data_IF_380224626939
#
_entry.id   IF_380224626939
#
_cell.length_a   1.000
_cell.length_b   1.000
_cell.length_c   1.000
_cell.angle_alpha   90.00
_cell.angle_beta   90.00
_cell.angle_gamma   90.00
#
_symmetry.space_group_name_H-M   'P 1'
#
loop_
_entity.id
_entity.type
_entity.pdbx_description
1 polymer ?
#
# COMPACT_ATOMS: atom_id res chain seq x y z
N UNK A 1 -7.34 -0.50 10.72
CA UNK A 1 -7.33 0.21 9.38
C UNK A 1 -7.43 -0.58 8.10
N UNK A 2 -7.75 0.51 7.37
CA UNK A 2 -7.56 0.36 5.85
C UNK A 2 -6.46 0.84 5.07
N UNK A 3 -5.59 0.04 4.67
CA UNK A 3 -4.45 0.41 3.81
C UNK A 3 -4.74 0.57 2.05
N UNK A 4 -4.86 1.63 1.94
CA UNK A 4 -5.25 2.23 0.37
C UNK A 4 -4.06 2.44 -0.41
N UNK A 5 -4.18 2.13 -1.83
CA UNK A 5 -3.49 2.09 -2.11
C UNK A 5 -4.23 2.80 -3.86
N UNK A 6 -3.51 3.96 -4.36
CA UNK A 6 -3.99 4.69 -5.91
C UNK A 6 -2.51 4.25 -6.96
N UNK A 7 -2.43 3.61 -7.42
CA UNK A 7 -1.25 3.38 -8.61
C UNK A 7 -1.43 3.84 -9.79
N UNK A 8 -0.88 5.40 -9.92
CA UNK A 8 -0.42 5.93 -11.09
C UNK A 8 0.57 5.41 -11.89
N UNK A 9 0.90 6.21 -12.84
CA UNK A 9 1.88 5.53 -14.27
C UNK A 9 3.94 6.37 -13.27
N UNK A 10 4.04 7.06 -12.57
CA UNK A 10 4.59 7.76 -11.78
C UNK A 10 4.67 7.71 -10.22
N UNK A 11 3.27 7.74 -9.73
CA UNK A 11 3.24 7.58 -8.24
C UNK A 11 2.41 6.97 -8.03
N UNK A 12 2.56 6.01 -6.78
CA UNK A 12 2.01 5.43 -5.93
C UNK A 12 1.23 5.87 -5.06
N UNK A 13 0.37 6.42 -4.50
CA UNK A 13 -0.49 7.04 -3.24
C UNK A 13 -0.98 6.15 -2.49
N UNK A 14 0.09 6.09 -0.99
CA UNK A 14 -0.80 5.40 -0.19
C UNK A 14 -1.56 6.00 0.86
N UNK A 15 -2.34 5.19 1.72
CA UNK A 15 -2.98 5.71 2.72
C UNK A 15 -3.52 4.78 3.82
N UNK A 16 -3.32 5.47 5.24
CA UNK A 16 -4.16 4.10 5.86
C UNK A 16 -5.58 5.18 7.25
N UNK A 17 -6.39 4.44 7.00
CA UNK A 17 -7.60 5.17 6.79
C UNK A 17 -8.77 4.65 8.35
N UNK A 18 -8.86 4.88 9.22
CA UNK A 18 -9.94 4.13 10.42
C UNK A 18 -11.13 4.46 9.10
N UNK A 19 -12.58 3.84 10.07
CA UNK A 19 -13.84 4.26 10.17
C UNK A 19 -14.20 5.44 9.22
N UNK A 20 -13.32 6.64 9.98
CA UNK A 20 -13.75 8.04 9.87
C UNK A 20 -13.23 8.99 8.89
N UNK A 21 -11.34 8.52 8.71
CA UNK A 21 -10.83 9.41 7.85
C UNK A 21 -9.41 8.41 7.48
N UNK A 22 -8.85 8.93 6.67
CA UNK A 22 -7.48 8.90 6.04
C UNK A 22 -6.55 9.21 7.30
N UNK A 23 -5.58 8.44 7.80
CA UNK A 23 -4.59 9.30 9.31
C UNK A 23 -3.65 9.50 8.70
N UNK A 24 -3.14 8.64 8.22
CA UNK A 24 -1.42 9.10 7.60
C UNK A 24 -1.55 8.56 5.74
N UNK A 25 -0.67 9.59 5.29
CA UNK A 25 -0.50 8.99 3.37
C UNK A 25 0.92 9.34 3.57
N UNK A 26 1.16 8.41 2.47
CA UNK A 26 2.70 8.62 1.56
C UNK A 26 2.86 8.41 0.26
N UNK A 27 3.85 8.85 -0.24
CA UNK A 27 3.79 8.14 -1.60
C UNK A 27 4.99 7.45 -2.33
N UNK A 28 5.10 6.38 -2.75
CA UNK A 28 6.12 5.96 -3.50
C UNK A 28 6.10 5.55 -4.47
N UNK A 29 7.41 5.60 -5.30
CA UNK A 29 7.43 5.77 -7.06
C UNK A 29 6.69 4.72 -7.64
N UNK A 30 6.13 4.82 -8.55
CA UNK A 30 5.82 3.38 -9.16
C UNK A 30 6.46 2.39 -9.75
N UNK A 31 7.85 3.22 -10.27
CA UNK A 31 8.82 2.49 -10.73
C UNK A 31 9.54 1.25 -9.51
N UNK A 32 9.44 2.03 -8.28
CA UNK A 32 9.95 0.99 -6.94
C UNK A 32 9.32 -0.44 -6.14
N UNK A 33 7.89 -0.68 -7.31
CA UNK A 33 7.41 -1.87 -7.19
C UNK A 33 8.35 -2.78 -8.29
N UNK A 34 8.60 -2.68 -8.98
CA UNK A 34 9.44 -3.20 -10.17
C UNK A 34 11.11 -3.86 -9.49
N UNK A 35 11.36 -2.45 -8.89
CA UNK A 35 13.35 -2.46 -8.50
C UNK A 35 13.55 -3.16 -7.49
N UNK A 36 11.89 -3.47 -6.47
CA UNK A 36 12.24 -4.12 -5.82
C UNK A 36 13.01 -2.96 -4.19
N UNK A 37 12.10 -1.71 -4.27
CA UNK A 37 12.61 -0.98 -3.41
C UNK A 37 11.13 -0.42 -2.51
N UNK A 38 10.24 -0.74 -2.75
CA UNK A 38 8.90 -0.62 -2.22
C UNK A 38 8.63 -1.31 -1.23
N UNK A 39 8.80 -2.67 -1.26
CA UNK A 39 8.51 -2.99 0.07
C UNK A 39 8.84 -2.49 1.39
N UNK A 40 10.16 -1.92 1.61
CA UNK A 40 10.53 -1.27 2.95
C UNK A 40 10.07 -0.13 3.21
N UNK A 41 9.80 0.72 2.37
CA UNK A 41 9.07 1.81 2.75
C UNK A 41 7.33 1.57 3.12
N UNK A 42 7.14 1.21 2.60
CA UNK A 42 5.76 0.43 2.87
C UNK A 42 5.96 0.09 4.30
N UNK A 43 6.53 -1.03 4.51
CA UNK A 43 6.53 -1.71 6.02
C UNK A 43 6.54 -0.63 7.15
N UNK A 44 7.86 0.29 6.40
CA UNK A 44 7.80 1.30 7.59
C UNK A 44 6.95 2.36 8.36
N UNK A 45 6.24 2.30 6.82
CA UNK A 45 4.58 3.39 6.70
C UNK A 45 3.57 3.33 7.45
N UNK A 46 3.05 1.38 7.20
CA UNK A 46 2.24 0.91 8.51
C UNK A 46 2.76 0.73 9.34
N UNK A 47 3.54 0.63 9.56
CA UNK A 47 4.57 0.25 11.19
C UNK A 47 4.14 -0.49 12.13
N UNK A 48 3.36 -0.25 13.64
CA UNK A 48 2.20 -1.57 14.17
C UNK A 48 1.30 -1.04 13.61
N UNK A 49 0.78 -0.29 12.80
CA UNK A 49 -0.74 -0.51 12.81
C UNK A 49 -1.33 -1.74 12.34
N UNK A 50 -2.25 -2.07 12.77
CA UNK A 50 -2.77 -3.28 12.34
C UNK A 50 -3.81 -3.20 10.93
N UNK A 51 -3.35 -3.87 9.67
CA UNK A 51 -4.51 -3.75 8.60
C UNK A 51 -5.07 -4.91 8.83
N UNK A 52 -6.56 -4.54 7.98
CA UNK A 52 -7.50 -5.81 8.69
C UNK A 52 -8.21 -5.72 6.91
N UNK A 53 -7.69 -4.58 6.18
CA UNK A 53 -8.15 -4.68 4.87
C UNK A 53 -7.57 -3.78 4.09
N UNK A 54 -7.23 -3.84 2.55
CA UNK A 54 -7.16 -3.34 1.51
C UNK A 54 -7.72 -3.33 0.41
N UNK A 55 -7.60 -2.29 0.11
CA UNK A 55 -7.95 -1.72 -1.25
C UNK A 55 -7.10 -1.12 -2.39
N UNK A 56 -7.19 -1.47 -3.43
CA UNK A 56 -6.41 -0.93 -4.92
C UNK A 56 -7.20 -0.35 -5.58
N UNK A 57 -6.65 0.93 -5.99
CA UNK A 57 -7.28 1.54 -7.74
C UNK A 57 -5.90 1.39 -8.40
N UNK A 58 -5.76 1.29 -9.42
CA UNK A 58 -4.63 1.34 -10.30
C UNK A 58 -4.74 1.17 -11.80
N UNK A 59 -3.92 2.21 -12.48
CA UNK A 59 -4.09 2.50 -13.88
C UNK A 59 -2.82 1.53 -14.20
N UNK A 60 -2.19 0.98 -13.54
CA UNK A 60 -1.02 0.70 -14.33
C UNK A 60 -1.11 -0.94 -13.73
N UNK A 61 -1.40 -1.70 -14.58
CA UNK A 61 -2.08 -3.36 -14.55
C UNK A 61 -0.45 -4.88 -13.97
N UNK A 62 0.33 -3.55 -14.66
CA UNK A 62 1.63 -4.53 -13.81
C UNK A 62 2.22 -4.49 -12.85
N UNK A 63 1.77 -3.54 -12.17
CA UNK A 63 2.20 -3.02 -11.02
C UNK A 63 1.49 -3.59 -9.93
N UNK A 64 0.49 -3.80 -10.32
CA UNK A 64 -0.63 -4.45 -9.13
C UNK A 64 -0.52 -5.59 -8.16
N UNK A 65 0.06 -6.55 -9.53
CA UNK A 65 0.22 -7.86 -8.39
C UNK A 65 1.25 -7.93 -7.88
N UNK A 66 2.10 -6.80 -8.14
CA UNK A 66 3.26 -6.16 -7.03
C UNK A 66 2.73 -6.04 -5.51
N UNK A 67 2.27 -4.57 -5.61
CA UNK A 67 1.83 -4.15 -4.84
C UNK A 67 0.83 -5.20 -3.78
N UNK A 68 0.13 -5.98 -4.50
CA UNK A 68 -0.73 -6.74 -3.65
C UNK A 68 -0.08 -7.86 -3.11
N UNK A 69 0.98 -8.37 -3.30
CA UNK A 69 2.06 -9.34 -2.92
C UNK A 69 3.15 -8.77 -1.37
N UNK A 70 3.12 -7.30 -1.97
CA UNK A 70 4.02 -6.66 -0.69
C UNK A 70 2.71 -6.16 0.59
N UNK A 71 1.19 -5.81 -0.10
CA UNK A 71 0.20 -5.47 1.01
C UNK A 71 -0.31 -6.84 1.63
N UNK A 72 -0.44 -7.80 1.05
CA UNK A 72 -0.41 -9.00 2.02
C UNK A 72 0.59 -9.52 3.11
N UNK A 73 2.11 -8.53 2.89
CA UNK A 73 3.04 -9.15 4.23
C UNK A 73 2.89 -8.02 5.16
N UNK A 74 1.80 -7.48 4.73
CA UNK A 74 1.78 -6.15 5.75
C UNK A 74 0.32 -6.45 6.41
N UNK A 75 -0.37 -7.15 5.83
CA UNK A 75 -1.63 -7.18 6.04
C UNK A 75 -1.97 -8.32 7.92
N UNK A 76 -2.25 -7.60 8.41
CA UNK A 76 -2.62 -8.31 9.95
C UNK A 76 -3.97 -8.67 9.65
N UNK A 77 -4.94 -9.10 9.19
CA UNK A 77 -5.92 -10.11 9.79
C UNK A 77 -5.50 -10.77 10.98
N UNK A 78 -7.00 -11.21 11.45
CA UNK A 78 -6.69 -11.77 13.10
C UNK A 78 -7.83 -12.45 12.72
N UNK A 79 -7.77 -13.76 11.66
CA UNK A 79 -8.74 -14.81 11.59
C UNK A 79 -8.38 -15.96 12.40
#
# INVERSE_FOLDING_TARGET
MILLFDIGNTNTHIGLANERRVTRHTDIPTAAWFSGAAPMPLARFVGRARVADVAICSVVPRATPRVRTSASRVFTSAW
#
